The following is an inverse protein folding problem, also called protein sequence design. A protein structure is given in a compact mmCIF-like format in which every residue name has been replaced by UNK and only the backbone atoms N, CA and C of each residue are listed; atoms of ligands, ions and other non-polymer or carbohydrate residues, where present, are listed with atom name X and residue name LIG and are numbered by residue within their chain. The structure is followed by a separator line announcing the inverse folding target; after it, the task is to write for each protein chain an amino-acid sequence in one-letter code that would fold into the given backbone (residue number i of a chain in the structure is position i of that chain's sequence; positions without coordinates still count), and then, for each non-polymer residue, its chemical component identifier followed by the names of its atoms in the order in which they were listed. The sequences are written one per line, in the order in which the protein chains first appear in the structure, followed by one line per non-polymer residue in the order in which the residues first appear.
data_IF_023338625883
#
_entry.id   IF_023338625883
#
_cell.length_a   1.000
_cell.length_b   1.000
_cell.length_c   1.000
_cell.angle_alpha   90.00
_cell.angle_beta   90.00
_cell.angle_gamma   90.00
#
_symmetry.space_group_name_H-M   'P 1'
#
loop_
_entity.id
_entity.type
_entity.pdbx_description
1 polymer ?
#
# COMPACT_ATOMS: atom_id res chain seq x y z
N UNK A 1 5.18 -7.71 13.75
CA UNK A 1 5.03 -6.43 12.87
C UNK A 1 5.15 -6.47 11.71
N UNK A 2 4.33 -6.40 10.50
CA UNK A 2 4.11 -6.54 9.20
C UNK A 2 4.24 -4.59 8.39
N UNK A 3 4.83 -4.59 8.15
CA UNK A 3 4.90 -3.34 7.06
C UNK A 3 4.09 -3.28 5.42
N UNK A 4 3.12 -2.75 5.53
CA UNK A 4 2.53 -3.17 4.02
C UNK A 4 2.45 -1.43 3.52
N UNK A 5 3.29 -1.25 2.38
CA UNK A 5 3.43 0.19 1.94
C UNK A 5 3.38 -0.09 0.46
N UNK A 6 2.71 1.92 -0.03
CA UNK A 6 2.53 2.19 -0.69
C UNK A 6 3.53 2.81 -1.73
N UNK A 7 3.26 2.89 -2.82
CA UNK A 7 4.08 3.71 -3.50
C UNK A 7 4.15 5.25 -3.05
N UNK A 8 5.33 5.83 -3.98
CA UNK A 8 5.69 6.89 -3.20
C UNK A 8 4.48 7.92 -3.30
N UNK A 9 4.62 8.82 -2.74
CA UNK A 9 3.00 9.94 -3.08
C UNK A 9 3.19 10.33 -4.29
N UNK A 10 2.30 10.48 -5.24
CA UNK A 10 1.94 10.57 -6.77
C UNK A 10 2.68 10.07 -7.75
N UNK A 11 2.77 8.86 -7.42
CA UNK A 11 3.73 7.71 -8.06
C UNK A 11 3.02 7.08 -9.06
N UNK A 12 1.17 6.61 -8.23
CA UNK A 12 0.67 5.72 -8.62
C UNK A 12 -0.74 6.75 -9.80
N UNK A 13 -0.36 8.24 -9.73
CA UNK A 13 -1.16 9.30 -10.55
C UNK A 13 0.05 9.20 -12.12
N UNK A 14 1.16 9.40 -11.75
CA UNK A 14 1.57 9.68 -12.80
C UNK A 14 1.80 8.03 -13.94
N UNK A 15 1.70 6.78 -13.06
CA UNK A 15 1.30 5.73 -13.98
C UNK A 15 -0.09 5.25 -14.63
N UNK A 16 -0.75 5.82 -13.41
CA UNK A 16 -1.80 5.93 -14.11
C UNK A 16 -2.32 7.22 -15.38
N UNK A 17 -1.88 8.41 -15.40
CA UNK A 17 -1.70 9.43 -16.24
C UNK A 17 -1.39 8.90 -17.30
N UNK A 18 0.11 8.61 -17.43
CA UNK A 18 0.76 7.46 -18.72
C UNK A 18 0.33 6.27 -19.25
N UNK A 19 -0.41 5.65 -18.62
CA UNK A 19 -1.43 4.99 -19.33
C UNK A 19 -2.86 5.64 -19.89
N UNK A 20 -3.37 6.51 -19.42
CA UNK A 20 -4.47 7.09 -20.11
C UNK A 20 -4.22 7.95 -21.40
N UNK A 21 -2.51 8.80 -21.36
CA UNK A 21 -2.13 9.59 -22.00
C UNK A 21 -2.08 8.58 -23.03
N UNK A 22 -1.17 7.32 -23.32
CA UNK A 22 -1.10 6.28 -23.93
C UNK A 22 -2.18 5.64 -24.88
N UNK A 23 -3.43 5.29 -23.61
CA UNK A 23 -4.59 4.62 -24.54
C UNK A 23 -5.16 6.05 -25.14
N UNK A 24 -5.31 7.13 -24.95
CA UNK A 24 -5.73 8.39 -25.59
C UNK A 24 -4.62 9.19 -26.86
N UNK A 25 -3.64 8.20 -27.58
CA UNK A 25 -3.29 8.26 -28.98
C UNK A 25 -1.77 8.56 -28.67
N UNK A 26 -1.62 9.24 -27.31
CA UNK A 26 -0.02 9.99 -27.03
C UNK A 26 1.15 9.06 -27.82
N UNK A 27 2.05 9.98 -27.86
CA UNK A 27 3.73 9.13 -28.21
C UNK A 27 4.16 8.18 -27.13
N UNK A 28 3.82 6.53 -27.55
CA UNK A 28 3.94 5.62 -26.53
C UNK A 28 5.59 5.88 -25.92
N UNK A 29 6.61 5.72 -26.55
CA UNK A 29 8.18 6.10 -26.62
C UNK A 29 7.91 7.16 -26.05
N UNK A 30 8.02 8.42 -25.95
CA UNK A 30 8.04 9.28 -25.21
C UNK A 30 7.30 9.36 -23.88
N UNK A 31 6.18 9.21 -24.02
CA UNK A 31 5.25 8.88 -22.70
C UNK A 31 6.08 8.31 -22.01
N UNK A 32 6.73 7.30 -22.70
CA UNK A 32 7.24 6.09 -21.30
C UNK A 32 8.37 6.87 -21.25
N UNK A 33 9.46 7.11 -21.85
CA UNK A 33 11.10 7.47 -21.84
C UNK A 33 10.83 8.58 -20.53
N UNK A 34 10.24 9.54 -20.73
CA UNK A 34 9.84 10.88 -19.65
C UNK A 34 9.32 10.03 -18.67
N UNK A 35 8.28 9.31 -18.32
CA UNK A 35 7.56 8.86 -17.00
C UNK A 35 9.12 7.59 -16.30
N UNK A 36 9.79 7.06 -17.09
CA UNK A 36 10.93 6.04 -16.53
C UNK A 36 11.91 7.23 -16.11
N UNK A 37 12.32 8.38 -16.34
CA UNK A 37 13.02 9.13 -16.02
C UNK A 37 13.07 10.13 -14.80
N UNK A 38 11.39 10.37 -14.93
CA UNK A 38 11.22 11.14 -13.60
C UNK A 38 10.90 10.09 -12.62
N UNK A 39 10.55 8.67 -12.71
CA UNK A 39 10.52 7.32 -11.54
C UNK A 39 11.80 7.22 -11.31
N UNK A 40 12.76 6.93 -12.17
CA UNK A 40 14.30 6.72 -11.67
C UNK A 40 14.36 8.27 -11.09
N UNK A 41 14.63 9.94 -11.39
CA UNK A 41 15.25 10.45 -10.50
C UNK A 41 14.90 10.56 -8.88
N UNK A 42 13.28 10.64 -9.26
CA UNK A 42 12.23 10.50 -7.66
C UNK A 42 13.12 9.80 -6.75
N UNK A 43 13.24 8.16 -6.93
CA UNK A 43 13.38 7.08 -6.16
C UNK A 43 14.83 6.97 -5.88
N UNK A 44 15.78 7.26 -7.15
CA UNK A 44 17.15 7.46 -6.82
C UNK A 44 17.56 8.85 -5.44
N UNK A 45 16.54 9.94 -5.75
CA UNK A 45 16.45 10.53 -4.55
C UNK A 45 16.14 10.47 -3.36
N UNK A 46 15.05 9.41 -3.11
CA UNK A 46 14.07 9.22 -1.87
C UNK A 46 15.68 8.27 -1.47
N UNK A 47 16.20 7.16 -1.95
CA UNK A 47 17.05 6.47 -1.67
C UNK A 47 18.13 7.05 -1.15
N UNK A 48 18.76 8.31 -1.65
CA UNK A 48 19.92 8.88 -1.60
C UNK A 48 19.52 9.70 0.28
N UNK A 49 18.39 10.09 0.23
CA UNK A 49 18.02 10.73 1.60
C UNK A 49 17.63 9.64 2.32
N UNK A 50 17.81 8.14 2.14
CA UNK A 50 17.30 7.49 3.33
C UNK A 50 18.06 6.41 3.79
N UNK A 51 18.82 5.94 2.62
CA UNK A 51 19.79 4.87 2.59
C UNK A 51 21.23 5.23 2.50
N UNK A 52 21.95 4.20 3.15
CA UNK A 52 23.44 4.42 3.55
C UNK A 52 24.13 4.35 2.21
N UNK A 53 25.11 4.45 1.90
CA UNK A 53 26.01 3.81 0.69
C UNK A 53 26.03 2.82 0.25
N UNK A 54 26.02 1.96 1.32
CA UNK A 54 26.05 0.68 0.80
C UNK A 54 24.49 -0.39 0.36
N UNK A 55 23.59 0.59 0.98
CA UNK A 55 22.55 0.16 0.62
C UNK A 55 21.57 0.84 -0.37
N UNK A 56 22.30 1.64 -1.05
CA UNK A 56 22.22 2.37 -2.39
C UNK A 56 22.48 1.56 -3.48
N UNK A 57 23.72 1.05 -3.19
CA UNK A 57 24.11 0.22 -3.93
C UNK A 57 23.24 -1.10 -4.47
N UNK A 58 23.19 -1.40 -3.48
CA UNK A 58 22.48 -2.65 -3.41
C UNK A 58 20.73 -2.57 -3.85
N UNK A 59 20.20 -0.75 -3.88
CA UNK A 59 18.74 -0.94 -4.75
C UNK A 59 18.78 -0.73 -5.77
N UNK A 60 20.35 -0.20 -6.53
CA UNK A 60 20.20 0.17 -7.98
C UNK A 60 20.02 -0.95 -9.13
N UNK A 61 20.37 -1.36 -8.55
CA UNK A 61 19.64 -3.34 -9.75
C UNK A 61 18.18 -3.25 -9.64
N UNK A 62 17.45 -3.27 -8.70
CA UNK A 62 16.27 -3.08 -8.40
C UNK A 62 15.24 -1.85 -8.94
N UNK A 63 15.97 -0.93 -8.86
CA UNK A 63 15.39 0.51 -9.60
C UNK A 63 15.34 0.19 -11.29
N UNK A 64 16.75 -0.14 -11.61
CA UNK A 64 16.94 -0.38 -13.07
C UNK A 64 16.02 -1.65 -13.55
N UNK A 65 15.89 -3.12 -12.95
CA UNK A 65 14.89 -3.95 -13.61
C UNK A 65 13.58 -3.64 -13.26
N UNK A 66 12.76 -2.83 -12.39
CA UNK A 66 11.46 -2.59 -11.91
C UNK A 66 11.16 -1.38 -13.55
N UNK A 67 12.23 -0.68 -13.83
CA UNK A 67 11.44 0.59 -14.82
C UNK A 67 11.86 -0.38 -16.15
N UNK A 68 12.87 -1.23 -16.31
CA UNK A 68 13.23 -1.89 -17.49
C UNK A 68 11.74 -2.83 -17.49
N UNK A 69 11.48 -3.30 -16.65
CA UNK A 69 9.71 -4.10 -16.39
C UNK A 69 8.71 -3.03 -16.95
N UNK A 70 8.74 -1.97 -16.30
CA UNK A 70 7.59 -1.20 -16.78
C UNK A 70 7.85 -0.46 -18.46
N UNK A 71 8.90 -0.56 -18.92
CA UNK A 71 8.99 0.05 -20.58
C UNK A 71 8.04 -2.03 -21.47
N UNK A 72 8.51 -2.94 -20.68
CA UNK A 72 7.63 -4.15 -21.55
C UNK A 72 6.69 -4.35 -21.08
N UNK A 73 5.79 -4.02 -19.71
CA UNK A 73 4.74 -3.44 -19.60
C UNK A 73 3.98 -2.63 -20.28
N UNK A 74 4.06 -1.29 -20.29
CA UNK A 74 3.61 -0.92 -21.90
C UNK A 74 3.96 -0.87 -22.86
N UNK A 75 4.61 -2.09 -23.60
CA UNK A 75 4.86 -2.48 -24.86
C UNK A 75 3.52 -3.68 -24.91
N UNK A 76 3.11 -4.58 -23.89
CA UNK A 76 2.21 -5.13 -23.84
C UNK A 76 0.30 -4.23 -23.64
N UNK A 77 0.87 -3.13 -22.93
CA UNK A 77 -0.97 -2.24 -23.50
C UNK A 77 -1.07 -2.15 -24.42
N UNK A 78 -0.31 -1.94 -25.77
CA UNK A 78 -0.42 -1.95 -26.99
C UNK A 78 -1.35 -3.23 -27.55
N UNK A 79 -1.16 -4.51 -26.97
CA UNK A 79 -1.98 -5.65 -27.58
C UNK A 79 -3.46 -5.47 -26.77
N UNK A 80 -4.24 -5.92 -27.36
CA UNK A 80 -5.63 -6.08 -27.08
C UNK A 80 -6.09 -7.33 -26.16
N UNK A 81 -5.61 -8.42 -26.79
CA UNK A 81 -5.48 -9.79 -25.59
C UNK A 81 -4.76 -9.47 -23.78
N UNK A 82 -3.79 -8.37 -24.25
CA UNK A 82 -2.97 -8.32 -22.61
C UNK A 82 -3.60 -7.11 -21.62
N UNK A 83 -4.19 -6.23 -22.47
CA UNK A 83 -4.31 -4.95 -22.22
C UNK A 83 -4.59 -4.96 -20.95
N UNK A 84 -5.26 -5.23 -20.09
CA UNK A 84 -5.93 -4.67 -19.18
C UNK A 84 -4.92 -5.45 -17.76
N UNK A 85 -4.41 -6.75 -18.20
CA UNK A 85 -3.31 -7.61 -17.14
C UNK A 85 -2.16 -6.80 -17.52
N UNK A 86 -1.72 -5.76 -18.37
CA UNK A 86 -0.47 -5.05 -18.24
C UNK A 86 -0.59 -3.91 -18.12
N UNK A 87 -2.15 -3.12 -17.66
CA UNK A 87 -2.26 -2.32 -17.06
C UNK A 87 -1.79 -2.21 -15.66
N UNK A 88 -2.65 -3.18 -15.06
CA UNK A 88 -2.21 -3.93 -13.77
C UNK A 88 -0.52 -3.85 -13.77
N UNK A 89 0.15 -4.56 -14.37
CA UNK A 89 1.31 -4.80 -14.28
C UNK A 89 2.33 -3.32 -14.17
N UNK A 90 1.70 -2.14 -14.97
CA UNK A 90 2.26 -0.71 -14.84
C UNK A 90 2.50 -0.03 -13.75
N UNK A 91 0.75 -0.40 -13.37
CA UNK A 91 -0.04 0.66 -11.83
C UNK A 91 1.36 -0.53 -10.78
N UNK A 92 1.72 -1.76 -10.78
CA UNK A 92 2.11 -2.37 -9.79
C UNK A 92 3.76 -1.85 -9.75
N UNK A 93 4.40 -0.91 -10.52
CA UNK A 93 5.38 -0.55 -10.87
C UNK A 93 6.01 0.31 -8.96
N UNK A 94 4.90 1.13 -8.77
CA UNK A 94 5.35 2.05 -7.62
C UNK A 94 5.02 1.29 -6.32
N UNK A 95 4.63 0.13 -5.82
CA UNK A 95 4.71 -0.07 -4.68
C UNK A 95 6.05 -1.16 -5.23
N UNK A 96 6.41 -1.96 -6.08
CA UNK A 96 7.36 -2.92 -6.32
C UNK A 96 8.86 -1.55 -6.41
N UNK A 97 8.80 -0.26 -6.53
CA UNK A 97 9.81 0.45 -6.52
C UNK A 97 10.20 1.09 -5.14
N UNK A 98 9.09 1.29 -4.12
CA UNK A 98 8.94 1.61 -2.87
C UNK A 98 9.29 0.64 -1.59
N UNK A 99 8.95 -0.39 -2.00
CA UNK A 99 9.55 -1.81 -1.04
C UNK A 99 10.43 -1.99 -0.70
N UNK A 100 11.22 -1.92 -1.42
CA UNK A 100 12.58 -2.07 -1.35
C UNK A 100 13.87 -1.20 -0.64
N UNK A 101 12.93 0.16 -0.74
CA UNK A 101 13.64 1.23 -0.03
C UNK A 101 13.45 1.20 1.10
N UNK A 102 12.22 0.83 1.97
CA UNK A 102 11.82 0.53 3.29
C UNK A 102 13.02 -0.55 3.75
N UNK A 103 12.47 -1.63 3.19
CA UNK A 103 13.05 -2.48 3.21
C UNK A 103 14.92 -2.40 3.56
N UNK A 104 15.37 -1.65 2.79
CA UNK A 104 16.49 -1.83 3.39
C UNK A 104 17.00 -0.77 4.03
N UNK A 105 16.07 0.58 4.29
CA UNK A 105 16.42 1.49 5.46
C UNK A 105 15.74 0.91 6.65
N UNK A 106 14.80 -0.41 7.08
CA UNK A 106 14.83 -0.49 8.37
C UNK A 106 16.44 -1.43 8.55
N UNK A 107 16.61 -2.35 7.33
CA UNK A 107 18.15 -2.53 7.75
C UNK A 107 19.18 -2.16 8.00
N UNK A 108 19.39 -0.88 7.54
CA UNK A 108 19.84 0.23 7.96
C UNK A 108 19.68 0.69 9.68
N UNK A 109 18.77 0.38 9.85
CA UNK A 109 18.45 0.96 11.03
C UNK A 109 18.51 -0.57 12.45
N UNK A 110 19.21 -1.29 11.46
CA UNK A 110 19.40 -2.84 12.67
C UNK A 110 18.25 -3.84 12.95
N UNK A 111 16.95 -3.13 11.76
CA UNK A 111 16.07 -4.45 11.74
C UNK A 111 16.15 -5.31 11.13
N UNK A 112 15.97 -6.61 11.27
CA UNK A 112 15.80 -7.65 10.59
C UNK A 112 14.27 -7.64 9.47
N UNK A 113 14.46 -7.45 8.01
CA UNK A 113 13.29 -6.28 7.54
C UNK A 113 13.68 -7.65 5.96
N UNK A 114 12.80 -9.01 6.54
CA UNK A 114 12.89 -9.68 5.03
C UNK A 114 11.30 -8.95 3.82
N UNK A 115 12.27 -8.91 2.72
CA UNK A 115 11.00 -8.59 1.20
C UNK A 115 10.43 -9.55 0.92
N UNK A 116 8.73 -9.35 0.68
CA UNK A 116 8.08 -10.48 0.51
C UNK A 116 7.34 -9.75 -0.83
N UNK A 117 7.24 -10.73 -1.87
CA UNK A 117 6.83 -10.12 -3.03
C UNK A 117 4.98 -10.34 -2.74
N UNK A 118 4.21 -9.19 -2.84
CA UNK A 118 2.75 -9.63 -2.36
C UNK A 118 2.08 -10.41 -3.80
N UNK A 119 2.33 -10.92 -4.99
CA UNK A 119 2.36 -11.86 -5.57
C UNK A 119 2.16 -13.18 -5.56
N UNK A 120 2.79 -13.45 -4.70
CA UNK A 120 3.20 -14.86 -3.67
C UNK A 120 2.39 -15.12 -2.52
N UNK A 121 1.81 -13.81 -2.19
CA UNK A 121 1.06 -13.62 -0.74
C UNK A 121 -0.72 -13.84 -1.31
N UNK A 122 -0.82 -12.82 -2.38
CA UNK A 122 -2.14 -12.51 -2.09
C UNK A 122 -2.88 -12.54 -3.42
N UNK A 123 -3.50 -13.89 -3.68
CA UNK A 123 -4.51 -14.58 -4.81
C UNK A 123 -5.61 -14.21 -4.88
N UNK A 124 -6.19 -13.72 -6.55
CA UNK A 124 -6.95 -12.93 -6.82
C UNK A 124 -7.68 -13.92 -7.72
N UNK A 125 -8.90 -13.61 -8.29
CA UNK A 125 -9.10 -13.65 -9.57
C UNK A 125 -8.75 -12.72 -11.07
N UNK A 126 -8.95 -12.82 -11.88
CA UNK A 126 -8.67 -12.04 -13.24
C UNK A 126 -9.11 -10.64 -13.77
N UNK A 127 -10.33 -10.11 -12.65
CA UNK A 127 -11.03 -8.90 -12.68
C UNK A 127 -9.97 -7.82 -12.80
N UNK A 128 -9.11 -7.42 -13.55
CA UNK A 128 -7.89 -6.36 -13.79
C UNK A 128 -8.37 -5.35 -13.53
N UNK A 129 -7.77 -4.70 -12.77
CA UNK A 129 -7.92 -3.04 -12.22
C UNK A 129 -8.54 -3.06 -10.87
N UNK A 130 -9.23 -3.97 -10.24
CA UNK A 130 -10.47 -4.19 -8.93
C UNK A 130 -10.18 -5.72 -8.84
N UNK A 131 -9.28 -6.75 -8.42
CA UNK A 131 -9.44 -7.54 -8.29
C UNK A 131 -10.23 -8.14 -6.86
N UNK A 132 -10.58 -9.19 -6.79
CA UNK A 132 -11.24 -9.79 -5.43
C UNK A 132 -9.85 -10.48 -5.19
N UNK A 133 -9.71 -10.53 -3.86
CA UNK A 133 -9.12 -11.55 -3.34
C UNK A 133 -9.86 -13.24 -3.18
N UNK A 134 -9.30 -14.05 -3.55
CA UNK A 134 -8.99 -15.70 -3.14
C UNK A 134 -8.97 -15.69 -1.86
N UNK A 135 -9.99 -15.42 -0.78
CA UNK A 135 -9.66 -15.38 0.59
C UNK A 135 -8.96 -16.56 1.62
N UNK A 136 -9.84 -17.98 0.95
CA UNK A 136 -9.06 -18.73 1.67
C UNK A 136 -7.52 -19.54 1.11
N UNK A 137 -7.08 -19.48 -0.36
CA UNK A 137 -5.50 -19.28 -0.56
C UNK A 137 -5.16 -18.71 -0.38
N UNK A 138 -5.33 -17.10 0.02
CA UNK A 138 -4.86 -15.77 0.41
C UNK A 138 -4.01 -16.18 2.00
N UNK A 139 -5.22 -16.71 2.92
CA UNK A 139 -5.36 -16.88 3.92
C UNK A 139 -4.09 -17.94 4.37
N UNK A 140 -4.15 -19.01 3.60
CA UNK A 140 -3.58 -20.65 3.43
C UNK A 140 -1.61 -19.73 2.98
N UNK A 141 -1.54 -19.08 2.08
CA UNK A 141 0.01 -18.44 1.78
C UNK A 141 -0.07 -17.12 3.05
N UNK A 142 -0.53 -16.62 3.14
CA UNK A 142 0.03 -15.62 4.20
C UNK A 142 0.57 -15.95 5.45
N UNK A 143 -0.25 -16.81 6.21
CA UNK A 143 -0.17 -17.60 7.48
C UNK A 143 0.72 -18.66 7.41
N UNK A 144 1.05 -19.57 6.30
CA UNK A 144 2.39 -20.31 5.83
C UNK A 144 3.73 -19.38 5.99
N UNK A 145 3.80 -18.60 5.49
CA UNK A 145 4.97 -17.44 5.15
C UNK A 145 5.05 -16.81 6.49
N UNK A 146 4.43 -16.46 7.37
CA UNK A 146 4.42 -15.50 8.56
C UNK A 146 4.93 -16.45 9.40
N UNK A 147 4.59 -18.19 10.15
CA UNK A 147 5.31 -18.96 10.41
C UNK A 147 6.70 -19.41 10.08
N UNK A 148 7.35 -18.84 8.54
CA UNK A 148 7.98 -19.79 8.31
C UNK A 148 9.07 -18.07 8.39
N UNK A 149 8.94 -17.16 9.39
CA UNK A 149 9.62 -15.86 9.86
C UNK A 149 10.37 -15.77 10.95
N UNK A 150 11.62 -15.81 10.76
CA UNK A 150 12.38 -15.44 12.51
C UNK A 150 11.40 -14.45 13.14
N UNK A 151 11.58 -15.03 14.33
CA UNK A 151 11.38 -14.14 15.69
C UNK A 151 11.79 -12.79 16.02
N UNK A 152 10.92 -11.90 16.13
CA UNK A 152 11.33 -10.39 15.60
C UNK A 152 11.07 -9.74 14.71
N UNK A 153 11.42 -10.47 13.45
CA UNK A 153 11.34 -9.66 11.98
C UNK A 153 10.44 -8.79 11.78
N UNK A 154 10.86 -7.61 10.55
CA UNK A 154 9.88 -6.77 10.38
C UNK A 154 9.79 -6.57 8.69
N UNK A 155 8.52 -7.72 8.46
CA UNK A 155 8.29 -7.65 6.92
C UNK A 155 8.09 -7.14 6.10
N UNK A 156 8.40 -6.86 4.65
CA UNK A 156 7.83 -5.54 4.09
C UNK A 156 6.91 -6.00 3.28
N UNK A 157 5.90 -5.72 2.79
CA UNK A 157 5.32 -6.71 1.78
C UNK A 157 4.57 -5.42 0.82
N UNK A 158 4.23 -5.22 -0.22
CA UNK A 158 3.78 -4.21 -1.14
C UNK A 158 2.15 -4.01 -0.54
N UNK A 159 1.42 -2.99 -0.64
CA UNK A 159 -0.11 -3.25 -0.72
C UNK A 159 -0.36 -3.19 -1.74
N UNK A 160 -1.23 -2.78 -2.11
CA UNK A 160 -2.41 -2.96 -3.50
C UNK A 160 -2.43 -3.59 -4.73
N UNK A 161 -1.32 -4.69 -4.44
CA UNK A 161 -1.03 -5.81 -5.57
C UNK A 161 -1.52 -7.39 -5.22
N UNK A 162 -1.92 -7.86 -5.80
CA UNK A 162 -2.21 -9.66 -6.10
C UNK A 162 -1.87 -10.59 -7.15
N UNK A 163 -1.97 -11.24 -7.18
CA UNK A 163 -1.82 -12.29 -8.92
C UNK A 163 -2.94 -12.88 -8.49
N UNK A 164 -2.86 -13.39 -9.91
CA UNK A 164 -3.70 -14.58 -10.19
C UNK A 164 -3.22 -16.07 -9.11
N UNK A 165 -3.95 -17.09 -9.97
CA UNK A 165 -3.65 -18.66 -9.37
C UNK A 165 -2.14 -18.83 -10.49
N UNK A 166 -2.45 -18.45 -11.69
CA UNK A 166 -1.37 -18.14 -12.91
C UNK A 166 -0.22 -17.19 -12.70
N UNK A 167 -0.28 -16.66 -11.70
CA UNK A 167 0.71 -16.12 -11.57
C UNK A 167 0.85 -14.37 -12.28
N UNK A 168 -0.54 -14.05 -12.95
CA UNK A 168 -0.14 -12.80 -13.11
C UNK A 168 -0.71 -11.63 -12.57
N UNK A 169 -0.32 -10.51 -12.67
CA UNK A 169 0.07 -9.57 -11.41
C UNK A 169 -1.55 -8.96 -11.86
N UNK A 170 -2.16 -8.43 -11.02
CA UNK A 170 -3.67 -8.14 -10.43
C UNK A 170 -3.14 -6.66 -9.37
N UNK A 171 -4.43 -6.13 -9.40
CA UNK A 171 -4.28 -4.51 -8.69
C UNK A 171 -5.48 -4.67 -7.60
N UNK A 172 -5.76 -4.36 -6.82
CA UNK A 172 -7.08 -4.31 -6.01
C UNK A 172 -8.04 -2.91 -5.72
N UNK A 173 -7.60 -2.07 -6.88
CA UNK A 173 -8.31 -1.19 -7.14
C UNK A 173 -8.10 -0.21 -6.54
N UNK A 174 -8.93 0.65 -6.18
CA UNK A 174 -8.64 2.17 -5.43
C UNK A 174 -8.63 2.02 -3.79
N UNK A 175 -7.85 2.76 -2.65
CA UNK A 175 -6.87 2.12 -1.74
C UNK A 175 -7.35 0.96 -1.53
N UNK A 176 -5.99 -0.29 -2.47
CA UNK A 176 -5.93 -1.26 -2.50
C UNK A 176 -4.59 -1.50 -1.37
N UNK A 177 -3.83 -0.11 -0.85
CA UNK A 177 -2.76 -0.49 -0.23
C UNK A 177 -3.66 -0.69 1.46
N UNK A 178 -4.80 0.08 1.48
CA UNK A 178 -5.23 0.10 2.92
C UNK A 178 -6.25 -0.76 3.22
N UNK A 179 -6.59 -1.79 2.17
CA UNK A 179 -7.32 -2.89 1.98
C UNK A 179 -6.50 -3.71 2.39
N UNK A 180 -5.13 -3.98 1.68
CA UNK A 180 -4.07 -5.24 1.82
C UNK A 180 -3.35 -5.45 3.43
N UNK A 181 -3.43 -3.84 3.87
CA UNK A 181 -3.16 -3.96 5.21
C UNK A 181 -3.95 -4.04 6.23
N UNK A 182 -5.67 -4.51 6.00
CA UNK A 182 -7.05 -4.91 7.00
C UNK A 182 -6.68 -6.21 6.74
N UNK A 183 -6.61 -6.87 5.33
CA UNK A 183 -6.53 -8.34 5.22
C UNK A 183 -5.25 -8.80 5.79
N UNK A 184 -3.87 -8.38 5.88
CA UNK A 184 -3.26 -9.23 6.55
C UNK A 184 -3.60 -9.01 8.11
N UNK A 185 -3.78 -7.90 8.45
CA UNK A 185 -4.65 -7.64 9.94
C UNK A 185 -5.51 -8.56 10.29
N UNK A 186 -6.41 -8.86 9.83
CA UNK A 186 -7.06 -10.12 9.91
C UNK A 186 -7.13 -11.10 9.75
N UNK A 187 -6.07 -11.75 8.35
CA UNK A 187 -5.46 -12.94 8.46
C UNK A 187 -4.59 -13.60 9.55
N UNK A 188 -3.84 -12.34 10.24
CA UNK A 188 -2.48 -12.94 10.89
C UNK A 188 -3.06 -12.44 12.83
N UNK A 189 -4.15 -12.40 12.54
CA UNK A 189 -5.21 -11.88 14.02
C UNK A 189 -4.05 -10.87 14.73
N UNK A 190 -4.09 -9.49 13.84
CA UNK A 190 -3.24 -8.16 14.45
C UNK A 190 -3.90 -8.01 15.99
N UNK A 191 -3.05 -7.20 16.53
CA UNK A 191 -3.49 -6.46 17.85
C UNK A 191 -4.27 -5.00 17.47
N UNK A 192 -3.99 -4.76 16.44
CA UNK A 192 -4.12 -3.40 15.90
C UNK A 192 -3.56 -3.07 14.42
N UNK A 193 -4.35 -2.56 13.49
CA UNK A 193 -3.47 -1.89 12.46
C UNK A 193 -3.51 0.13 12.88
N UNK A 194 -2.25 0.02 12.65
CA UNK A 194 -1.95 1.71 12.19
C UNK A 194 -1.75 2.33 10.92
N UNK A 195 -2.48 3.21 10.36
CA UNK A 195 -2.37 3.59 9.24
C UNK A 195 -1.85 4.99 8.91
N UNK A 196 -0.89 5.19 8.83
CA UNK A 196 0.33 6.67 8.38
C UNK A 196 0.24 7.39 7.25
N UNK A 197 -0.27 8.61 7.49
CA UNK A 197 -0.80 9.71 6.49
C UNK A 197 -0.13 10.84 6.88
N UNK A 198 -0.30 12.08 5.73
CA UNK A 198 0.15 13.31 5.94
C UNK A 198 -0.44 14.09 7.52
N UNK A 199 -1.96 13.71 7.58
CA UNK A 199 -2.19 14.26 8.64
C UNK A 199 -2.19 13.59 9.59
N UNK A 200 -2.70 14.78 10.69
CA UNK A 200 -2.50 13.70 12.35
C UNK A 200 -3.82 12.67 12.67
N UNK A 201 -4.38 12.65 11.77
CA UNK A 201 -5.58 11.90 12.43
C UNK A 201 -6.84 12.17 11.36
N UNK A 202 -7.97 12.08 11.97
CA UNK A 202 -9.50 12.26 10.98
C UNK A 202 -9.98 13.83 11.82
N UNK A 203 -10.36 14.42 10.78
CA UNK A 203 -11.00 15.58 11.11
C UNK A 203 -12.29 15.77 10.52
N UNK A 204 -13.14 16.45 11.31
CA UNK A 204 -14.86 16.92 11.26
C UNK A 204 -15.11 17.47 9.40
N UNK A 205 -13.82 18.09 8.92
CA UNK A 205 -13.98 18.66 7.61
C UNK A 205 -12.58 18.65 6.91
N UNK A 206 -12.39 18.56 5.83
CA UNK A 206 -10.86 18.64 5.51
C UNK A 206 -9.80 19.82 6.20
N UNK A 207 -8.92 19.76 7.00
CA UNK A 207 -8.29 21.06 7.31
C UNK A 207 -7.90 22.18 6.59
N UNK A 208 -7.54 21.36 5.52
CA UNK A 208 -6.63 22.89 4.36
C UNK A 208 -7.80 23.44 3.65
N UNK A 209 -9.22 23.12 3.68
CA UNK A 209 -10.15 23.74 2.87
C UNK A 209 -11.22 24.05 3.72
N UNK A 210 -10.87 23.80 5.30
CA UNK A 210 -11.55 24.43 6.38
C UNK A 210 -11.17 24.63 7.94
N UNK A 211 -10.65 26.36 7.75
CA UNK A 211 -10.06 26.37 9.06
C UNK A 211 -10.57 25.99 10.83
N UNK A 212 -12.32 25.40 10.46
CA UNK A 212 -12.55 25.61 11.54
C UNK A 212 -12.68 23.74 11.62
N UNK A 213 -12.10 23.09 10.92
CA UNK A 213 -12.24 21.51 11.00
C UNK A 213 -11.03 20.92 12.33
N UNK A 214 -11.91 20.37 13.20
CA UNK A 214 -11.56 19.70 14.29
C UNK A 214 -11.23 18.63 14.06
N UNK A 215 -9.66 18.35 14.95
CA UNK A 215 -9.67 16.86 14.08
C UNK A 215 -10.13 15.81 15.75
N UNK A 216 -11.19 14.66 15.23
CA UNK A 216 -11.43 14.01 15.91
C UNK A 216 -10.81 12.94 17.16
N UNK A 217 -11.17 12.89 18.09
CA UNK A 217 -10.40 12.38 19.31
C UNK A 217 -9.98 10.52 19.50
N UNK A 218 -11.50 10.58 18.94
CA UNK A 218 -11.67 8.31 18.81
C UNK A 218 -13.15 8.59 18.30
N UNK A 219 -13.20 7.29 17.79
CA UNK A 219 -14.72 7.13 17.00
C UNK A 219 -14.62 5.20 16.95
N UNK A 220 -16.40 5.13 16.96
CA UNK A 220 -16.13 3.67 16.39
C UNK A 220 -15.99 2.85 15.34
N UNK A 221 -16.12 2.04 15.08
CA UNK A 221 -15.86 1.32 13.80
C UNK A 221 -17.86 1.41 12.90
N UNK A 222 -18.44 1.83 13.25
CA UNK A 222 -20.28 2.30 13.53
C UNK A 222 -20.10 3.75 12.78
N UNK A 223 -19.42 4.27 13.76
CA UNK A 223 -19.39 5.87 13.13
C UNK A 223 -18.23 5.93 12.27
N UNK A 224 -17.25 5.15 11.75
CA UNK A 224 -16.69 5.44 10.87
C UNK A 224 -17.44 4.90 9.46
N UNK A 225 -17.88 3.87 9.56
CA UNK A 225 -18.39 3.07 8.35
C UNK A 225 -19.86 4.42 7.57
N UNK A 226 -20.44 5.23 8.84
CA UNK A 226 -21.43 6.10 8.45
C UNK A 226 -20.82 7.33 8.20
N UNK A 227 -19.34 7.76 8.50
CA UNK A 227 -18.36 9.04 7.95
C UNK A 227 -18.40 8.25 6.60
N UNK A 228 -17.97 7.38 6.15
CA UNK A 228 -17.54 7.05 4.63
C UNK A 228 -18.55 6.84 3.81
N UNK A 229 -20.05 6.55 4.09
CA UNK A 229 -21.14 6.21 3.55
C UNK A 229 -21.35 7.86 2.90
N UNK A 230 -21.23 9.07 4.01
CA UNK A 230 -21.02 10.34 3.70
C UNK A 230 -19.93 11.08 3.07
N UNK A 231 -19.18 10.53 2.57
CA UNK A 231 -18.03 10.77 2.01
C UNK A 231 -17.17 11.81 2.82
N UNK A 232 -17.25 12.07 4.19
CA UNK A 232 -16.40 12.50 5.48
C UNK A 232 -15.00 11.58 6.09
N UNK A 233 -15.07 10.98 5.30
CA UNK A 233 -13.93 9.96 5.51
C UNK A 233 -12.33 9.74 4.62
N UNK A 234 -12.65 10.18 3.48
CA UNK A 234 -11.48 9.79 2.48
C UNK A 234 -11.20 8.55 2.79
N UNK A 235 -11.82 7.17 3.32
CA UNK A 235 -11.29 5.99 3.30
C UNK A 235 -12.74 5.03 2.46
N UNK A 236 -12.51 3.95 1.81
CA UNK A 236 -13.12 2.80 1.07
C UNK A 236 -13.89 2.05 2.47
N UNK A 237 -15.58 1.42 2.35
CA UNK A 237 -15.63 0.58 3.49
C UNK A 237 -15.41 -0.67 3.17
N UNK A 238 -14.19 -1.21 2.04
CA UNK A 238 -13.59 -2.11 2.07
C UNK A 238 -12.43 -2.35 3.17
N UNK A 239 -11.78 -1.26 3.34
CA UNK A 239 -10.76 -1.10 4.00
C UNK A 239 -10.95 -1.29 5.61
N UNK A 240 -12.16 -1.04 6.21
CA UNK A 240 -12.28 -1.29 7.69
C UNK A 240 -13.78 -2.69 7.79
N UNK A 241 -13.81 -2.98 6.70
CA UNK A 241 -14.83 -4.44 6.74
C UNK A 241 -14.08 -5.41 7.30
N UNK A 242 -12.51 -5.88 6.36
CA UNK A 242 -11.88 -6.74 7.44
C UNK A 242 -11.08 -6.62 9.02
N UNK A 243 -11.12 -5.26 9.33
CA UNK A 243 -11.10 -5.06 10.44
C UNK A 243 -12.19 -4.97 11.41
N UNK A 244 -13.36 -4.33 11.21
CA UNK A 244 -14.46 -4.86 12.34
C UNK A 244 -15.53 -6.18 12.36
N UNK A 245 -14.77 -7.07 11.26
CA UNK A 245 -15.29 -8.68 11.37
C UNK A 245 -14.37 -9.23 12.32
N UNK A 246 -13.37 -8.82 12.09
CA UNK A 246 -12.00 -8.93 13.38
C UNK A 246 -11.85 -9.18 14.31
N UNK A 247 -12.97 -7.72 15.16
CA UNK A 247 -13.37 -6.68 15.86
C UNK A 247 -11.27 -6.11 16.38
N UNK A 248 -10.75 -5.88 15.05
CA UNK A 248 -9.67 -5.58 15.06
C UNK A 248 -9.37 -4.14 15.04
N UNK A 249 -9.06 -2.86 16.35
CA UNK A 249 -8.87 -1.76 16.08
C UNK A 249 -7.82 -1.25 14.83
N UNK A 250 -8.09 -0.47 14.41
CA UNK A 250 -7.46 0.86 13.88
C UNK A 250 -7.25 2.40 14.32
N UNK A 251 -5.86 2.78 14.02
CA UNK A 251 -5.24 4.39 14.21
C UNK A 251 -4.68 4.85 13.17
N UNK A 252 -5.15 5.80 12.84
CA UNK A 252 -5.03 7.06 11.92
C UNK A 252 -3.83 8.06 12.53
N UNK A 253 -2.66 7.78 12.04
CA UNK A 253 -1.45 8.81 12.49
C UNK A 253 -0.53 9.54 11.48
N UNK A 254 -0.30 10.67 12.33
CA UNK A 254 0.71 11.25 10.73
C UNK A 254 2.55 10.45 11.12
N UNK A 255 3.09 10.66 9.99
CA UNK A 255 4.13 10.41 9.18
C UNK A 255 5.27 11.07 9.58
N UNK A 256 4.73 12.33 9.88
CA UNK A 256 5.88 13.79 10.49
C UNK A 256 5.52 13.41 11.99
N UNK A 257 4.67 13.64 12.64
CA UNK A 257 4.31 13.20 14.13
C UNK A 257 4.38 11.97 14.84
N UNK A 258 4.78 10.95 14.54
CA UNK A 258 4.57 9.99 14.52
C UNK A 258 4.20 9.73 16.46
N UNK A 259 4.75 10.43 17.40
CA UNK A 259 4.44 10.12 18.38
C UNK A 259 3.17 10.82 19.04
N UNK A 260 2.42 11.46 18.15
CA UNK A 260 1.09 11.89 18.32
C UNK A 260 0.07 10.91 18.37
N UNK A 261 -1.06 10.61 18.96
CA UNK A 261 -1.70 9.75 19.24
C UNK A 261 -2.99 9.59 17.81
N UNK A 262 -2.89 10.06 17.24
CA UNK A 262 -3.78 10.51 16.28
C UNK A 262 -5.60 10.14 16.86
N UNK A 263 -5.90 9.85 15.29
CA UNK A 263 -7.74 9.09 15.39
C UNK A 263 -7.98 7.60 15.65
N UNK A 264 -7.98 7.20 16.84
CA UNK A 264 -8.20 5.86 17.29
C UNK A 264 -9.44 5.26 16.52
N UNK A 265 -9.72 4.03 15.76
CA UNK A 265 -11.09 3.93 15.59
C UNK A 265 -10.97 2.52 16.19
N UNK A 266 -11.92 2.18 17.09
CA UNK A 266 -12.36 0.94 17.94
C UNK A 266 -13.55 0.01 17.83
N UNK A 267 -13.56 -1.03 17.47
CA UNK A 267 -14.66 -2.05 17.65
C UNK A 267 -15.46 -1.15 18.79
N UNK A 268 -16.97 -1.68 18.92
CA UNK A 268 -18.28 -1.42 19.44
C UNK A 268 -17.59 -1.86 20.61
N UNK A 269 -18.24 -0.94 22.09
CA UNK A 269 -17.72 -1.47 23.21
C UNK A 269 -16.36 -1.71 23.97
N UNK A 270 -15.29 -1.45 22.90
CA UNK A 270 -14.11 -1.42 23.55
C UNK A 270 -13.53 -0.32 23.75
N UNK A 271 -12.66 -0.28 24.63
CA UNK A 271 -12.43 1.03 25.10
C UNK A 271 -10.50 1.03 24.78
N UNK A 272 -9.96 2.31 24.35
CA UNK A 272 -8.40 2.73 23.42
C UNK A 272 -7.82 1.98 24.60
N UNK A 273 -7.91 1.99 26.06
CA UNK A 273 -6.68 1.44 27.17
C UNK A 273 -6.54 -0.13 26.82
N UNK A 274 -7.47 -0.85 26.78
CA UNK A 274 -7.91 -2.16 26.19
C UNK A 274 -7.21 -2.51 25.27
N UNK A 275 -7.55 -1.83 24.29
CA UNK A 275 -6.88 -2.00 22.58
C UNK A 275 -5.15 -1.86 22.57
N UNK A 276 -4.72 -0.45 23.07
CA UNK A 276 -3.71 -0.09 23.13
C UNK A 276 -2.81 0.59 24.51
N UNK A 277 -2.31 0.31 24.60
CA UNK A 277 -1.84 0.24 26.23
C UNK A 277 -1.28 1.28 25.64
N UNK A 278 -0.26 2.38 26.51
CA UNK A 278 0.45 3.53 26.59
C UNK A 278 1.69 2.92 26.34
N UNK A 279 2.89 3.41 25.41
CA UNK A 279 4.20 3.02 25.48
C UNK A 279 4.51 2.85 26.41
#
# INVERSE_FOLDING_TARGET
MVAIVSALSGVSRQLASALEAVSSGADRPAVVDDLVETLHTRHAEQAEAVLSPEQREAYTPHLKDRLKSLHRAFDRVARDDQREAARDAVLAVGEQLSVPIITLALRDAGLRAPHCNATDLVVTDDAFGAAHVQRDATTDRVRSWYRGLEPGAVPVVAGFIGATETGTTTTLGFEGSDYSAALFAQILTARGLTRFTDVDGIYTADPDAHGDAERIDHMTMEQAFARIESGGLGMHPKTLRPLAEAGIPMQVRSIDRPTHPGTPIVPEGATLEALWPAP
#
